data_IF_804890061689
#
_entry.id   IF_804890061689
#
_cell.length_a   1.000
_cell.length_b   1.000
_cell.length_c   1.000
_cell.angle_alpha   90.00
_cell.angle_beta   90.00
_cell.angle_gamma   90.00
#
_symmetry.space_group_name_H-M   'P 1'
#
loop_
_entity.id
_entity.type
_entity.pdbx_description
1 polymer ?
#
# COMPACT_ATOMS: atom_id res chain seq x y z
N UNK A 1 -16.42 -2.92 23.21
CA UNK A 1 -15.68 -4.42 22.93
C UNK A 1 -14.89 -3.55 22.71
N UNK A 2 -13.37 -4.39 23.10
CA UNK A 2 -11.87 -3.96 22.82
C UNK A 2 -11.08 -5.02 22.04
N UNK A 3 -10.89 -3.89 20.99
CA UNK A 3 -10.27 -4.83 20.10
C UNK A 3 -8.70 -4.73 19.66
N UNK A 4 -7.49 -5.72 20.07
CA UNK A 4 -6.53 -5.53 19.47
C UNK A 4 -5.68 -6.35 18.23
N UNK A 5 -5.26 -5.37 17.36
CA UNK A 5 -5.20 -6.48 16.17
C UNK A 5 -3.81 -6.26 15.02
N UNK A 6 -3.36 -7.50 15.12
CA UNK A 6 -2.69 -7.41 13.87
C UNK A 6 -2.33 -6.72 12.82
N UNK A 7 -1.15 -6.45 12.15
CA UNK A 7 -0.78 -5.63 10.52
C UNK A 7 -1.64 -5.04 10.83
N UNK A 8 -1.81 -3.79 11.23
CA UNK A 8 -2.54 -2.50 10.92
C UNK A 8 -1.46 -1.71 9.47
N UNK A 9 -0.31 -1.60 9.98
CA UNK A 9 0.29 -1.01 9.87
C UNK A 9 0.86 -1.84 7.94
N UNK A 10 0.49 -3.01 7.66
CA UNK A 10 1.29 -3.86 6.54
C UNK A 10 -0.29 -4.51 5.69
N UNK A 11 -1.31 -3.29 5.61
CA UNK A 11 -2.54 -3.74 4.89
C UNK A 11 -3.74 -3.60 5.81
N UNK A 12 -3.73 -3.32 6.70
CA UNK A 12 -4.66 -3.35 7.85
C UNK A 12 -5.62 -5.11 8.25
N UNK A 13 -5.54 -6.42 7.83
CA UNK A 13 -5.30 -7.50 7.47
C UNK A 13 -6.41 -7.82 9.24
N UNK A 14 -5.75 -7.31 10.47
CA UNK A 14 -6.17 -7.97 11.43
C UNK A 14 -7.92 -7.06 11.63
N UNK A 15 -7.90 -6.21 11.83
CA UNK A 15 -9.04 -5.15 11.53
C UNK A 15 -10.16 -5.78 10.38
N UNK A 16 -9.50 -5.80 8.68
CA UNK A 16 -10.55 -6.60 8.44
C UNK A 16 -11.15 -8.27 8.55
N UNK A 17 -10.32 -8.97 9.45
CA UNK A 17 -11.17 -10.44 9.79
C UNK A 17 -12.23 -10.12 11.08
N UNK A 18 -12.03 -8.82 11.80
CA UNK A 18 -13.17 -8.58 12.68
C UNK A 18 -14.35 -8.25 12.00
N UNK A 19 -14.70 -7.40 10.88
CA UNK A 19 -15.16 -7.10 9.87
C UNK A 19 -16.03 -8.55 9.24
N UNK A 20 -15.12 -9.29 8.90
CA UNK A 20 -15.54 -10.50 8.12
C UNK A 20 -16.03 -11.26 9.07
N UNK A 21 -15.52 -11.61 10.02
CA UNK A 21 -16.25 -12.44 11.47
C UNK A 21 -17.66 -11.96 11.73
N UNK A 22 -18.62 -11.00 11.48
CA UNK A 22 -19.55 -10.38 11.72
C UNK A 22 -19.81 -9.43 13.06
N UNK A 23 -18.59 -8.91 13.52
CA UNK A 23 -18.49 -7.60 14.46
C UNK A 23 -18.96 -6.46 13.97
N UNK A 24 -19.88 -6.07 14.90
CA UNK A 24 -20.62 -4.42 14.45
C UNK A 24 -20.70 -3.86 15.26
N UNK A 25 -21.04 -2.10 15.81
CA UNK A 25 -21.26 -1.41 16.16
C UNK A 25 -21.50 0.17 15.37
N UNK A 26 -22.20 1.26 16.32
CA UNK A 26 -22.96 2.24 15.80
C UNK A 26 -21.50 3.22 15.46
N UNK A 27 -20.06 3.11 15.97
CA UNK A 27 -19.45 3.62 15.95
C UNK A 27 -18.33 2.59 16.30
N UNK A 28 -16.84 3.10 15.66
CA UNK A 28 -14.91 2.92 16.32
C UNK A 28 -14.41 4.07 16.41
N UNK A 29 -13.47 3.91 17.67
CA UNK A 29 -12.42 4.81 17.85
C UNK A 29 -11.40 4.10 17.90
N UNK A 30 -10.27 4.85 17.41
CA UNK A 30 -9.14 3.97 16.86
C UNK A 30 -7.90 5.29 17.47
N UNK A 31 -7.03 4.33 18.20
CA UNK A 31 -6.17 5.54 18.92
C UNK A 31 -4.72 5.27 18.60
N UNK A 32 -4.62 6.74 17.52
CA UNK A 32 -3.40 6.58 16.85
C UNK A 32 -2.69 8.23 17.31
N UNK A 33 -0.72 7.69 17.32
CA UNK A 33 -0.55 9.27 18.07
C UNK A 33 -0.95 10.76 16.84
N UNK A 34 -2.15 10.82 17.65
CA UNK A 34 -2.59 12.22 16.65
C UNK A 34 -2.51 13.35 17.73
N UNK A 35 -2.10 13.17 18.61
CA UNK A 35 -2.03 14.53 19.61
C UNK A 35 -3.10 14.87 20.01
N UNK A 36 -3.80 14.05 20.47
CA UNK A 36 -5.41 14.04 20.75
C UNK A 36 -6.38 14.76 20.31
N UNK A 37 -5.69 14.67 19.03
CA UNK A 37 -6.87 15.49 17.63
C UNK A 37 -7.82 14.54 16.88
N UNK A 38 -8.99 15.27 17.04
CA UNK A 38 -9.41 14.15 15.67
C UNK A 38 -9.48 14.49 14.39
N UNK A 39 -9.30 12.99 13.84
CA UNK A 39 -8.93 12.53 12.32
C UNK A 39 -10.27 12.39 11.85
N UNK A 40 -11.08 12.85 11.17
CA UNK A 40 -12.00 12.32 10.50
C UNK A 40 -11.82 11.93 9.01
N UNK A 41 -10.99 12.09 8.05
CA UNK A 41 -10.05 11.74 7.17
C UNK A 41 -9.00 11.29 7.45
N UNK A 42 -8.82 10.47 6.15
CA UNK A 42 -6.83 10.10 5.91
C UNK A 42 -6.79 9.30 4.71
N UNK A 43 -5.64 9.80 4.25
CA UNK A 43 -5.08 8.95 2.88
C UNK A 43 -5.38 7.34 3.26
N UNK A 44 -5.80 6.81 1.94
CA UNK A 44 -4.97 5.20 2.12
C UNK A 44 -3.64 4.92 1.79
N UNK A 45 -3.56 3.82 1.81
CA UNK A 45 -1.75 3.51 1.18
C UNK A 45 -2.31 2.00 0.28
N UNK A 46 -1.34 2.26 -1.04
CA UNK A 46 -1.37 1.11 -2.10
C UNK A 46 0.45 0.72 -2.34
N UNK A 47 0.70 -0.69 -1.75
CA UNK A 47 1.95 -1.15 -2.21
C UNK A 47 2.07 -1.59 -2.93
N UNK A 48 3.00 -1.62 -3.92
CA UNK A 48 2.91 -2.49 -5.39
C UNK A 48 4.22 -2.73 -5.40
N UNK A 49 4.68 -3.93 -5.89
CA UNK A 49 6.36 -4.78 -6.45
C UNK A 49 6.03 -3.57 -8.13
N UNK A 50 6.86 -3.02 -8.71
CA UNK A 50 7.71 -3.21 -9.54
C UNK A 50 8.42 -4.57 -10.49
N UNK A 51 7.94 -4.81 -11.40
CA UNK A 51 8.98 -5.82 -12.10
C UNK A 51 9.95 -5.41 -12.56
N UNK A 52 11.37 -5.72 -12.42
CA UNK A 52 12.49 -5.64 -13.15
C UNK A 52 12.30 -5.57 -14.60
N UNK A 53 12.76 -4.81 -15.52
CA UNK A 53 12.57 -4.71 -16.78
C UNK A 53 14.56 -5.78 -17.13
N UNK A 54 14.19 -6.68 -17.24
CA UNK A 54 15.33 -7.76 -18.26
C UNK A 54 15.84 -6.38 -18.66
N UNK A 55 17.61 -6.10 -19.01
CA UNK A 55 17.92 -5.26 -20.07
C UNK A 55 17.71 -5.92 -21.02
N UNK A 56 17.04 -5.16 -22.07
CA UNK A 56 16.95 -4.85 -23.43
C UNK A 56 18.54 -5.13 -23.92
N UNK A 57 18.89 -6.03 -24.81
CA UNK A 57 19.62 -6.28 -25.21
C UNK A 57 20.32 -5.29 -26.22
N UNK A 58 21.80 -4.58 -25.68
CA UNK A 58 22.33 -3.64 -26.41
C UNK A 58 21.86 -3.17 -27.72
N UNK A 59 21.42 -2.54 -28.28
CA UNK A 59 21.23 -1.91 -29.55
C UNK A 59 22.59 -1.65 -29.84
N UNK A 60 22.49 -2.41 -30.92
CA UNK A 60 24.06 -2.27 -31.94
C UNK A 60 24.13 -0.63 -32.53
N UNK A 61 25.14 -0.08 -32.56
CA UNK A 61 25.42 1.52 -33.06
C UNK A 61 24.67 1.60 -34.31
N UNK A 62 24.26 2.47 -34.90
CA UNK A 62 23.86 3.09 -36.26
C UNK A 62 25.07 2.91 -36.41
N UNK A 63 25.77 2.29 -37.91
CA UNK A 63 26.89 2.41 -38.25
C UNK A 63 25.82 2.88 -40.09
N UNK A 64 26.00 4.20 -40.01
CA UNK A 64 25.55 4.77 -41.55
C UNK A 64 26.58 5.83 -41.87
N UNK A 65 26.96 6.03 -43.26
CA UNK A 65 27.91 6.95 -44.11
C UNK A 65 28.72 6.40 -44.17
N UNK A 66 29.37 5.48 -45.54
CA UNK A 66 30.01 5.44 -46.32
C UNK A 66 29.62 5.89 -47.44
N UNK A 67 29.29 6.78 -48.05
CA UNK A 67 29.21 7.47 -49.24
C UNK A 67 30.36 7.68 -50.23
N UNK A 68 31.00 6.61 -51.26
CA UNK A 68 31.41 7.35 -52.52
C UNK A 68 31.21 8.78 -52.91
#
# INVERSE_FOLDING_TARGET
MIQSVIGEESGGCGTLTNIVKGYSADAAVILEPTSLKVCPIQSGALTFRLPSLVELPMQQPWEGEKRH
#
